data_IF_351908708939
#
_entry.id   IF_351908708939
#
_cell.length_a   1.000
_cell.length_b   1.000
_cell.length_c   1.000
_cell.angle_alpha   90.00
_cell.angle_beta   90.00
_cell.angle_gamma   90.00
#
_symmetry.space_group_name_H-M   'P 1'
#
loop_
_entity.id
_entity.type
_entity.pdbx_description
1 polymer ?
#
# COMPACT_ATOMS: atom_id res chain seq x y z
N UNK A 1 0.41 -3.40 38.72
CA UNK A 1 0.63 -4.42 37.36
C UNK A 1 -0.06 -4.59 36.97
N UNK A 2 -0.92 -4.40 35.82
CA UNK A 2 -0.70 -3.64 34.67
C UNK A 2 -0.14 -4.98 33.63
N UNK A 3 -0.78 -4.54 32.14
CA UNK A 3 -0.52 -5.21 30.81
C UNK A 3 -1.68 -6.14 30.75
N UNK A 4 -2.65 -6.26 29.47
CA UNK A 4 -2.65 -5.02 28.47
C UNK A 4 -4.25 -5.54 27.91
N UNK A 5 -5.04 -4.60 27.56
CA UNK A 5 -6.29 -4.84 27.32
C UNK A 5 -6.76 -3.58 25.65
N UNK A 6 -6.51 -4.29 24.93
CA UNK A 6 -6.77 -4.03 23.34
C UNK A 6 -8.46 -4.44 23.07
N UNK A 7 -8.75 -3.09 22.64
CA UNK A 7 -10.47 -2.62 22.33
C UNK A 7 -10.58 -3.31 21.26
N UNK A 8 -11.67 -4.21 20.82
CA UNK A 8 -12.36 -4.63 19.45
C UNK A 8 -12.73 -4.25 18.33
N UNK A 9 -12.53 -4.27 17.23
CA UNK A 9 -13.09 -3.57 16.03
C UNK A 9 -14.05 -4.65 15.14
N UNK A 10 -15.09 -4.17 14.84
CA UNK A 10 -15.79 -5.13 13.95
C UNK A 10 -15.81 -5.61 12.63
N UNK A 11 -15.69 -6.80 12.26
CA UNK A 11 -15.62 -7.19 10.53
C UNK A 11 -16.29 -5.89 9.93
N UNK A 12 -15.11 -5.92 8.52
CA UNK A 12 -15.30 -5.20 7.86
C UNK A 12 -15.79 -5.31 5.75
N UNK A 13 -16.09 -6.98 6.24
CA UNK A 13 -16.01 -7.47 5.03
C UNK A 13 -17.69 -7.69 4.14
N UNK A 14 -18.76 -7.13 4.59
CA UNK A 14 -19.78 -6.75 4.26
C UNK A 14 -19.82 -5.20 3.66
N UNK A 15 -19.18 -5.06 2.53
CA UNK A 15 -19.26 -4.47 1.67
C UNK A 15 -19.35 -4.08 -0.14
N UNK A 16 -20.61 -4.05 -0.14
CA UNK A 16 -20.68 -3.82 -1.79
C UNK A 16 -19.87 -3.25 -2.80
N UNK A 17 -19.14 -3.93 -3.55
CA UNK A 17 -18.23 -2.86 -4.19
C UNK A 17 -18.54 -2.23 -5.29
N UNK A 18 -19.67 -1.16 -5.69
CA UNK A 18 -20.55 -0.36 -5.78
C UNK A 18 -20.34 1.20 -5.76
N UNK A 19 -19.95 1.31 -4.79
CA UNK A 19 -20.33 2.87 -4.49
C UNK A 19 -18.90 3.59 -3.64
N UNK A 20 -18.16 4.26 -4.14
CA UNK A 20 -16.97 5.32 -4.14
C UNK A 20 -17.13 5.98 -2.80
N UNK A 21 -17.90 5.79 -2.05
CA UNK A 21 -18.12 6.19 -0.51
C UNK A 21 -16.87 6.10 0.52
N UNK A 22 -16.61 4.74 0.36
CA UNK A 22 -14.93 4.87 1.22
C UNK A 22 -14.06 6.10 0.92
N UNK A 23 -13.56 6.36 -0.36
CA UNK A 23 -12.41 6.50 -0.20
C UNK A 23 -13.21 8.18 -0.47
N UNK A 24 -14.06 8.37 -0.25
CA UNK A 24 -14.47 9.77 -0.18
C UNK A 24 -14.39 10.14 1.31
N UNK A 25 -14.76 9.29 2.68
CA UNK A 25 -14.70 9.36 4.08
C UNK A 25 -13.20 9.38 4.44
N UNK A 26 -12.20 8.55 3.85
CA UNK A 26 -10.76 8.73 3.76
C UNK A 26 -10.15 9.97 3.83
N UNK A 27 -10.76 10.70 2.74
CA UNK A 27 -10.61 12.24 2.81
C UNK A 27 -10.72 13.08 3.56
N UNK A 28 -12.38 13.12 3.58
CA UNK A 28 -13.12 13.86 4.75
C UNK A 28 -12.34 14.08 6.27
N UNK A 29 -11.69 12.93 6.57
CA UNK A 29 -10.94 12.59 8.00
C UNK A 29 -9.57 13.24 7.99
N UNK A 30 -8.79 12.92 6.44
CA UNK A 30 -7.53 14.14 6.68
C UNK A 30 -7.81 15.29 7.28
N UNK A 31 -8.71 16.12 6.69
CA UNK A 31 -8.85 17.20 7.13
C UNK A 31 -9.18 18.10 8.14
N UNK A 32 -9.90 17.57 9.75
CA UNK A 32 -10.21 17.93 10.75
C UNK A 32 -11.43 19.10 10.52
N UNK A 33 -11.62 19.10 9.87
CA UNK A 33 -12.99 20.05 9.63
C UNK A 33 -14.78 19.60 9.75
N UNK A 34 -14.51 19.23 10.72
CA UNK A 34 -15.19 18.33 11.60
C UNK A 34 -16.66 18.89 11.85
N UNK A 35 -16.85 20.44 11.10
CA UNK A 35 -18.35 21.16 11.37
C UNK A 35 -19.23 21.36 10.43
N UNK A 36 -18.68 21.09 8.93
CA UNK A 36 -19.55 21.43 7.73
C UNK A 36 -20.23 20.57 7.29
N UNK A 37 -19.55 19.56 7.08
CA UNK A 37 -19.80 18.38 6.38
C UNK A 37 -20.51 17.78 7.62
N UNK A 38 -21.02 17.39 8.65
CA UNK A 38 -21.91 16.78 9.59
C UNK A 38 -23.47 17.32 9.15
N UNK A 39 -23.65 18.39 8.69
CA UNK A 39 -25.01 19.07 8.78
C UNK A 39 -25.52 18.79 7.14
N UNK A 40 -24.83 17.95 5.99
CA UNK A 40 -25.27 17.72 4.91
C UNK A 40 -25.07 16.15 4.62
N UNK A 41 -25.05 15.03 5.88
CA UNK A 41 -24.79 14.27 5.56
C UNK A 41 -25.63 13.16 6.55
N UNK A 42 -26.98 14.07 6.72
CA UNK A 42 -28.04 13.83 8.03
C UNK A 42 -29.09 13.00 7.49
N UNK A 43 -29.04 12.31 6.71
CA UNK A 43 -30.10 10.90 6.46
C UNK A 43 -29.11 9.48 5.93
N UNK A 44 -29.05 8.93 7.19
CA UNK A 44 -28.60 6.89 6.57
C UNK A 44 -27.70 6.99 6.18
N UNK A 45 -25.95 7.48 6.59
CA UNK A 45 -25.29 7.39 5.92
C UNK A 45 -24.36 6.24 7.26
N UNK A 46 -23.24 5.14 6.70
CA UNK A 46 -22.49 4.70 7.41
C UNK A 46 -21.65 5.36 8.54
N UNK A 47 -21.86 5.81 8.38
CA UNK A 47 -21.30 6.86 9.39
C UNK A 47 -22.15 6.91 10.70
N UNK A 48 -22.87 6.92 10.69
CA UNK A 48 -23.93 6.46 12.16
C UNK A 48 -24.05 5.19 12.42
N UNK A 49 -23.33 4.79 11.81
CA UNK A 49 -23.46 2.72 12.26
C UNK A 49 -21.64 2.80 13.09
N UNK A 50 -20.85 3.87 12.32
CA UNK A 50 -19.08 3.83 13.12
C UNK A 50 -19.41 4.53 14.00
N UNK A 51 -19.76 5.90 14.00
CA UNK A 51 -19.41 6.71 15.46
C UNK A 51 -20.52 5.57 16.83
N UNK A 52 -21.85 4.92 16.00
CA UNK A 52 -22.04 3.65 17.09
C UNK A 52 -20.77 2.63 17.62
N UNK A 53 -20.46 2.45 16.52
CA UNK A 53 -19.37 1.24 16.53
C UNK A 53 -17.80 1.98 17.97
N UNK A 54 -17.82 3.28 17.32
CA UNK A 54 -16.40 4.02 18.42
C UNK A 54 -17.05 4.58 19.72
N UNK A 55 -18.83 4.76 19.50
CA UNK A 55 -19.49 5.41 21.06
C UNK A 55 -19.92 4.24 21.78
N UNK A 56 -19.64 3.12 21.20
CA UNK A 56 -19.83 1.93 22.50
C UNK A 56 -19.18 1.89 23.57
N UNK A 57 -19.19 2.24 24.64
CA UNK A 57 -18.60 1.92 26.06
C UNK A 57 -19.48 -0.09 26.16
N UNK A 58 -18.17 -0.78 26.21
CA UNK A 58 -17.80 -2.25 26.15
C UNK A 58 -18.61 -2.61 25.32
N UNK A 59 -18.38 -3.92 24.37
CA UNK A 59 -18.91 -5.04 24.19
C UNK A 59 -19.17 -5.87 24.97
N UNK A 60 -20.65 -6.31 24.91
CA UNK A 60 -21.05 -7.69 25.74
C UNK A 60 -20.50 -8.89 25.42
N UNK A 61 -20.11 -10.06 26.03
CA UNK A 61 -18.86 -11.02 25.72
C UNK A 61 -19.31 -12.04 24.18
N UNK A 62 -19.58 -11.84 23.23
CA UNK A 62 -20.19 -12.76 22.13
C UNK A 62 -19.99 -12.60 20.77
N UNK A 63 -19.26 -11.94 20.53
CA UNK A 63 -18.61 -11.72 18.86
C UNK A 63 -17.25 -11.66 18.73
N UNK A 64 -16.87 -12.43 19.00
CA UNK A 64 -15.26 -11.80 18.46
C UNK A 64 -15.06 -12.33 16.89
N UNK A 65 -14.92 -11.54 16.03
CA UNK A 65 -14.80 -11.61 14.74
C UNK A 65 -13.59 -12.74 14.44
N UNK A 66 -13.15 -13.23 12.82
CA UNK A 66 -12.71 -14.63 12.73
C UNK A 66 -11.18 -13.61 12.83
N UNK A 67 -10.28 -14.45 13.58
CA UNK A 67 -8.89 -13.71 13.53
C UNK A 67 -7.97 -14.34 12.70
N UNK A 68 -7.10 -13.68 12.12
CA UNK A 68 -6.20 -13.89 11.07
C UNK A 68 -6.03 -15.82 10.50
N UNK A 69 -5.39 -16.53 11.20
CA UNK A 69 -5.47 -17.64 11.23
C UNK A 69 -6.75 -18.11 11.01
N UNK A 70 -7.70 -18.08 11.54
CA UNK A 70 -9.28 -18.65 11.15
C UNK A 70 -9.90 -18.40 9.77
N UNK A 71 -9.25 -17.06 9.01
CA UNK A 71 -9.85 -16.33 8.14
C UNK A 71 -8.74 -16.84 6.47
N UNK A 72 -7.09 -16.41 6.90
CA UNK A 72 -6.40 -16.35 5.96
C UNK A 72 -5.47 -17.73 5.94
N UNK A 73 -5.67 -18.71 7.35
CA UNK A 73 -4.09 -20.14 7.74
C UNK A 73 -3.47 -18.87 8.65
N UNK A 74 -2.82 -20.04 8.88
CA UNK A 74 -1.66 -19.62 9.68
C UNK A 74 -0.55 -18.73 9.07
N UNK A 75 0.33 -17.66 9.46
CA UNK A 75 1.58 -16.97 8.94
C UNK A 75 2.36 -18.18 9.15
N UNK A 76 3.64 -18.52 8.22
CA UNK A 76 4.37 -18.75 7.78
C UNK A 76 5.95 -18.24 8.08
N UNK A 77 6.84 -18.14 7.53
CA UNK A 77 7.98 -17.69 7.06
C UNK A 77 8.05 -15.72 6.54
N UNK A 78 8.50 -14.95 7.15
CA UNK A 78 9.07 -13.30 6.82
C UNK A 78 9.40 -13.52 5.57
N UNK A 79 8.77 -13.24 4.39
CA UNK A 79 9.05 -13.09 2.98
C UNK A 79 9.65 -11.40 2.72
N UNK A 80 9.54 -10.99 3.49
CA UNK A 80 10.13 -9.16 3.40
C UNK A 80 9.78 -8.40 5.13
N UNK A 81 10.89 -7.59 4.55
CA UNK A 81 10.79 -6.60 5.65
C UNK A 81 11.20 -5.36 5.08
N UNK A 82 10.02 -4.45 5.31
CA UNK A 82 9.45 -3.28 4.36
C UNK A 82 9.85 -1.75 5.32
N UNK A 83 10.13 -0.50 4.62
CA UNK A 83 10.04 0.08 5.50
C UNK A 83 8.36 0.54 6.43
N UNK A 84 7.37 -0.32 5.92
CA UNK A 84 6.39 -0.33 6.28
C UNK A 84 5.76 -1.51 7.05
N UNK A 85 6.86 -2.52 7.63
CA UNK A 85 6.50 -3.92 8.75
C UNK A 85 7.08 -4.90 8.06
N UNK A 86 7.18 -5.96 8.81
CA UNK A 86 7.25 -7.35 8.28
C UNK A 86 5.62 -7.64 7.56
N UNK A 87 6.30 -8.60 6.55
CA UNK A 87 5.46 -9.45 5.75
C UNK A 87 5.81 -10.82 5.49
N UNK A 88 4.99 -11.54 6.13
CA UNK A 88 4.51 -12.98 6.58
C UNK A 88 3.64 -13.19 5.24
N UNK A 89 4.02 -14.77 4.73
CA UNK A 89 3.16 -15.68 3.98
C UNK A 89 1.81 -16.47 4.80
N UNK A 90 1.00 -16.15 4.24
CA UNK A 90 -0.09 -16.81 5.22
C UNK A 90 -0.59 -18.07 3.84
N UNK A 91 -0.86 -19.73 4.37
CA UNK A 91 -1.54 -20.48 3.45
C UNK A 91 -2.87 -20.86 4.14
N UNK A 92 -3.76 -20.83 3.21
CA UNK A 92 -5.05 -21.56 3.79
C UNK A 92 -5.31 -22.71 2.54
N UNK A 93 -6.15 -23.60 3.29
CA UNK A 93 -6.71 -24.88 2.52
C UNK A 93 -7.83 -24.34 1.76
N UNK A 94 -7.68 -24.89 0.14
CA UNK A 94 -9.04 -23.90 -0.70
C UNK A 94 -10.32 -25.00 0.07
N UNK A 95 -11.34 -23.97 -0.23
CA UNK A 95 -12.82 -25.27 0.34
C UNK A 95 -12.95 -26.59 -0.56
N UNK A 96 -13.00 -26.68 -1.83
CA UNK A 96 -12.86 -27.50 -2.69
C UNK A 96 -11.44 -28.80 -2.02
N UNK A 97 -10.80 -28.57 -0.79
CA UNK A 97 -10.14 -29.67 -0.63
C UNK A 97 -8.83 -29.60 -1.45
N UNK A 98 -8.32 -29.29 -2.21
CA UNK A 98 -7.43 -29.50 -3.53
C UNK A 98 -6.69 -28.20 -3.49
N UNK A 99 -5.55 -28.27 -2.83
CA UNK A 99 -4.53 -27.11 -3.16
C UNK A 99 -4.82 -26.12 -2.08
N UNK A 100 -3.94 -25.37 -2.13
CA UNK A 100 -3.44 -24.47 -1.32
C UNK A 100 -3.58 -22.86 -1.92
N UNK A 101 -4.12 -22.06 -1.05
CA UNK A 101 -4.66 -20.31 -1.15
C UNK A 101 -3.27 -19.56 -0.51
N UNK A 102 -2.53 -18.76 -1.01
CA UNK A 102 -1.48 -17.94 -0.41
C UNK A 102 -2.03 -16.62 -0.33
N UNK A 103 -1.22 -15.94 0.64
CA UNK A 103 -1.57 -14.97 0.94
C UNK A 103 -0.51 -13.86 1.54
N UNK A 104 -0.36 -12.84 1.45
CA UNK A 104 0.71 -12.10 1.89
C UNK A 104 0.05 -10.99 2.91
N UNK A 105 0.57 -11.27 4.28
CA UNK A 105 0.20 -10.23 5.40
C UNK A 105 1.80 -9.20 5.81
N UNK A 106 0.98 -8.22 5.99
CA UNK A 106 1.97 -6.76 6.52
C UNK A 106 0.96 -6.81 7.57
N UNK A 107 2.27 -6.83 8.95
CA UNK A 107 2.12 -6.45 10.40
C UNK A 107 2.36 -5.24 10.29
N UNK A 108 1.48 -4.15 10.92
CA UNK A 108 1.57 -2.52 10.79
C UNK A 108 1.81 -2.24 12.06
N UNK A 109 2.84 -1.40 11.99
CA UNK A 109 3.41 -0.39 13.27
C UNK A 109 2.99 0.72 13.54
N UNK A 110 2.69 0.87 15.01
CA UNK A 110 2.38 2.07 15.20
C UNK A 110 3.54 3.28 15.25
N UNK A 111 3.38 4.45 14.90
CA UNK A 111 4.93 5.06 14.98
C UNK A 111 5.20 5.67 16.60
N UNK A 112 6.59 6.04 16.52
CA UNK A 112 6.63 6.37 18.28
C UNK A 112 6.22 7.40 18.81
N UNK A 113 5.48 8.50 18.25
CA UNK A 113 4.53 9.43 19.00
C UNK A 113 3.49 9.30 18.56
N UNK A 114 2.68 7.92 17.94
CA UNK A 114 1.46 8.04 17.18
C UNK A 114 0.57 7.92 18.62
N UNK A 115 -0.60 8.41 19.15
CA UNK A 115 -1.66 7.93 20.17
C UNK A 115 -2.07 6.61 19.14
N UNK A 116 -2.65 5.46 19.87
CA UNK A 116 -3.46 4.99 19.55
C UNK A 116 -4.87 4.90 18.63
N UNK A 117 -5.41 6.09 19.46
CA UNK A 117 -6.99 6.78 18.21
C UNK A 117 -6.05 7.09 16.57
N UNK A 118 -5.33 7.84 16.79
CA UNK A 118 -4.30 8.23 15.73
C UNK A 118 -3.73 7.01 14.76
N UNK A 119 -3.36 6.23 15.26
CA UNK A 119 -3.03 4.68 14.85
C UNK A 119 -3.88 4.11 13.95
N UNK A 120 -5.15 3.69 14.80
CA UNK A 120 -6.50 3.21 13.93
C UNK A 120 -7.09 3.75 12.96
N UNK A 121 -7.24 5.21 13.13
CA UNK A 121 -7.50 6.18 12.26
C UNK A 121 -6.74 6.66 11.20
N UNK A 122 -5.45 6.77 11.22
CA UNK A 122 -4.72 6.45 10.05
C UNK A 122 -4.69 4.70 8.91
N UNK A 123 -4.90 3.95 9.91
CA UNK A 123 -4.39 2.17 9.03
C UNK A 123 -6.45 2.41 8.65
N UNK A 124 -7.38 2.82 9.39
CA UNK A 124 -8.57 2.59 8.93
C UNK A 124 -8.75 3.48 7.27
N UNK A 125 -8.63 4.80 7.97
CA UNK A 125 -8.26 5.55 6.57
C UNK A 125 -7.33 4.90 5.23
N UNK A 126 -6.19 4.62 5.61
CA UNK A 126 -5.21 4.08 4.53
C UNK A 126 -6.25 2.89 4.06
N UNK A 127 -6.62 1.83 4.11
CA UNK A 127 -7.15 0.30 4.09
C UNK A 127 -8.70 1.08 2.83
N UNK A 128 -9.11 2.28 3.67
CA UNK A 128 -10.35 2.54 3.22
C UNK A 128 -10.16 3.04 1.34
N UNK A 129 -8.90 3.39 1.01
CA UNK A 129 -8.68 4.07 0.20
C UNK A 129 -7.74 2.54 -0.63
N UNK A 130 -7.50 1.63 0.04
CA UNK A 130 -6.76 0.41 -0.93
C UNK A 130 -7.73 -0.69 -1.14
N UNK A 131 -8.61 -0.73 -0.40
CA UNK A 131 -9.46 -1.72 -0.71
C UNK A 131 -10.63 -1.74 -2.00
N UNK A 132 -10.55 0.12 -2.16
CA UNK A 132 -11.46 0.20 -3.73
C UNK A 132 -10.48 0.11 -4.84
N UNK A 133 -9.26 -0.07 -4.62
CA UNK A 133 -8.10 -0.14 -5.86
C UNK A 133 -8.27 -1.59 -6.35
N UNK A 134 -9.06 -1.71 -7.64
CA UNK A 134 -8.77 -2.90 -8.42
C UNK A 134 -8.23 -2.23 -9.86
N UNK A 135 -7.42 -3.38 -10.04
CA UNK A 135 -6.53 -2.91 -11.40
C UNK A 135 -5.64 -4.17 -12.07
N UNK A 136 -5.61 -4.91 -12.74
CA UNK A 136 -4.73 -6.06 -13.15
C UNK A 136 -3.29 -5.73 -12.46
N UNK A 137 -2.86 -4.33 -12.53
CA UNK A 137 -1.17 -3.94 -12.29
C UNK A 137 -1.19 -2.90 -10.99
N UNK A 138 -2.04 -3.37 -10.06
CA UNK A 138 -2.32 -2.44 -8.25
C UNK A 138 -2.10 -4.11 -7.57
N UNK A 139 -1.21 -4.40 -6.55
CA UNK A 139 -1.54 -5.07 -5.78
C UNK A 139 -2.97 -5.11 -4.99
N UNK A 140 -4.24 -5.94 -4.54
CA UNK A 140 -5.11 -5.96 -4.08
C UNK A 140 -4.85 -6.15 -2.72
N UNK A 141 -5.30 -5.34 -1.72
CA UNK A 141 -5.70 -5.44 -0.72
C UNK A 141 -6.98 -5.97 -0.01
N UNK A 142 -7.20 -6.78 0.40
CA UNK A 142 -7.94 -8.04 0.44
C UNK A 142 -8.91 -7.96 2.05
N UNK A 143 -7.93 -6.92 3.28
CA UNK A 143 -8.60 -7.15 4.52
C UNK A 143 -7.71 -6.15 5.62
N UNK A 144 -7.76 -5.56 6.77
CA UNK A 144 -7.51 -5.12 7.27
C UNK A 144 -8.22 -5.63 9.13
N UNK A 145 -7.27 -6.63 9.61
CA UNK A 145 -7.51 -7.73 10.20
C UNK A 145 -6.80 -7.09 11.64
N UNK A 146 -7.00 -8.09 12.96
CA UNK A 146 -5.96 -8.72 14.00
C UNK A 146 -5.03 -9.96 13.80
N UNK A 147 -4.42 -10.20 14.04
CA UNK A 147 -3.63 -11.20 14.50
C UNK A 147 -4.50 -12.03 16.01
N UNK A 148 -3.42 -12.72 16.43
CA UNK A 148 -3.85 -13.69 17.59
C UNK A 148 -3.16 -12.55 18.96
N UNK A 149 -2.26 -11.53 18.66
CA UNK A 149 -1.91 -10.72 19.46
C UNK A 149 -2.49 -9.80 19.73
N UNK A 150 -3.31 -9.47 18.36
CA UNK A 150 -3.98 -8.15 18.77
C UNK A 150 -3.34 -7.06 17.84
N UNK A 151 -2.08 -7.50 17.14
CA UNK A 151 -1.56 -6.76 16.18
C UNK A 151 -2.64 -6.24 14.68
N UNK A 152 -1.84 -4.94 14.34
CA UNK A 152 -3.23 -5.19 12.98
C UNK A 152 -2.51 -5.54 11.78
N UNK A 153 -2.66 -6.34 11.18
CA UNK A 153 -2.01 -7.02 9.91
C UNK A 153 -3.30 -6.81 8.92
N UNK A 154 -2.61 -6.07 7.69
CA UNK A 154 -3.03 -5.99 6.03
C UNK A 154 -2.56 -7.16 5.27
N UNK A 155 -4.26 -8.43 5.28
CA UNK A 155 -4.23 -9.15 4.57
C UNK A 155 -4.21 -8.18 2.84
N UNK A 156 -3.43 -8.81 1.80
CA UNK A 156 -3.14 -8.95 0.53
C UNK A 156 -3.00 -10.04 -0.41
N UNK A 157 -3.48 -9.85 -1.60
CA UNK A 157 -2.47 -10.97 -2.56
C UNK A 157 -1.26 -10.88 -2.58
N UNK A 158 -0.63 -12.48 -2.65
CA UNK A 158 0.77 -13.20 -2.69
C UNK A 158 1.00 -13.06 -4.27
N UNK A 159 2.01 -12.32 -4.55
CA UNK A 159 2.74 -12.30 -5.86
C UNK A 159 3.93 -13.77 -5.75
N UNK A 160 4.11 -14.74 -6.40
CA UNK A 160 4.55 -16.00 -6.34
C UNK A 160 6.51 -15.73 -7.36
N UNK A 161 6.30 -14.61 -7.68
CA UNK A 161 7.10 -14.54 -8.89
C UNK A 161 8.33 -13.25 -8.08
N UNK A 162 8.25 -13.02 -6.65
CA UNK A 162 9.14 -12.05 -6.10
C UNK A 162 8.88 -10.56 -6.49
N UNK A 163 10.04 -10.27 -6.35
CA UNK A 163 10.24 -8.31 -6.83
C UNK A 163 10.96 -8.62 -8.32
N UNK A 164 10.67 -7.21 -8.91
CA UNK A 164 11.29 -6.99 -10.17
C UNK A 164 13.11 -6.33 -9.91
N UNK A 165 13.14 -6.13 -8.53
CA UNK A 165 14.38 -6.11 -8.19
C UNK A 165 15.62 -7.46 -8.29
N UNK A 166 14.64 -8.31 -7.66
CA UNK A 166 15.61 -9.83 -7.69
C UNK A 166 15.54 -10.49 -9.00
N UNK A 167 14.93 -9.89 -9.65
CA UNK A 167 14.98 -10.40 -11.17
C UNK A 167 15.80 -9.59 -11.99
N UNK A 168 16.13 -8.29 -12.28
CA UNK A 168 16.55 -7.85 -12.64
C UNK A 168 18.05 -7.95 -12.24
N UNK A 169 18.72 -8.00 -11.21
CA UNK A 169 19.74 -8.38 -10.19
C UNK A 169 20.46 -9.67 -10.67
N UNK A 170 19.05 -10.56 -11.08
CA UNK A 170 19.79 -12.03 -11.06
C UNK A 170 19.99 -12.08 -13.02
N UNK A 171 19.41 -11.41 -13.59
CA UNK A 171 19.95 -11.57 -15.06
C UNK A 171 20.57 -10.44 -15.28
N UNK A 172 21.57 -9.71 -14.52
CA UNK A 172 22.46 -8.47 -14.76
C UNK A 172 21.31 -7.06 -15.36
N UNK A 173 20.31 -7.61 -16.56
CA UNK A 173 19.77 -6.67 -17.20
C UNK A 173 18.28 -7.36 -17.99
N UNK A 174 17.53 -6.96 -18.08
CA UNK A 174 16.18 -7.58 -19.26
C UNK A 174 16.78 -7.06 -20.73
N UNK A 175 16.02 -8.07 -21.32
CA UNK A 175 15.88 -8.03 -22.84
C UNK A 175 14.95 -7.24 -23.04
N UNK A 176 14.89 -6.57 -24.54
CA UNK A 176 14.22 -5.46 -24.19
C UNK A 176 12.83 -5.69 -24.36
N UNK A 177 12.55 -6.62 -25.30
CA UNK A 177 10.57 -7.00 -25.06
C UNK A 177 10.10 -6.74 -23.71
N UNK A 178 11.38 -7.91 -22.73
CA UNK A 178 10.65 -7.92 -21.37
C UNK A 178 10.66 -6.62 -20.89
N UNK A 179 12.01 -6.19 -21.08
CA UNK A 179 11.57 -4.32 -20.41
C UNK A 179 10.50 -3.90 -20.42
N UNK A 180 10.19 -3.76 -21.97
CA UNK A 180 9.46 -3.23 -22.37
C UNK A 180 7.87 -3.37 -22.30
N UNK A 181 7.45 -4.89 -21.92
CA UNK A 181 6.38 -5.24 -21.51
C UNK A 181 6.16 -5.04 -20.22
N UNK A 182 7.25 -5.14 -18.82
CA UNK A 182 7.17 -4.60 -17.16
C UNK A 182 6.73 -3.06 -18.01
N UNK A 183 7.41 -2.54 -18.44
CA UNK A 183 6.79 -0.92 -18.50
C UNK A 183 6.07 -0.53 -18.80
N UNK A 184 5.13 -1.17 -19.77
CA UNK A 184 4.01 -0.74 -20.16
C UNK A 184 2.73 -1.27 -19.13
N UNK A 185 2.84 -2.45 -18.29
CA UNK A 185 2.67 -3.05 -17.12
C UNK A 185 2.14 -2.06 -16.02
N UNK A 186 3.25 -0.90 -15.54
CA UNK A 186 3.65 0.10 -15.04
C UNK A 186 2.95 1.10 -15.08
N UNK A 187 3.05 1.48 -16.53
CA UNK A 187 2.51 2.67 -16.49
C UNK A 187 0.87 2.54 -16.57
N UNK A 188 0.51 1.54 -16.85
CA UNK A 188 -1.11 1.56 -17.03
C UNK A 188 -1.53 1.32 -15.44
N UNK A 189 -0.67 0.53 -14.52
CA UNK A 189 -0.87 0.80 -13.35
C UNK A 189 -0.74 1.97 -12.73
N UNK A 190 0.12 2.86 -12.77
CA UNK A 190 0.27 4.16 -12.73
C UNK A 190 -1.15 5.29 -13.20
N UNK A 191 -1.42 5.10 -14.55
CA UNK A 191 -2.46 6.21 -14.76
C UNK A 191 -3.99 5.34 -14.17
N UNK A 192 -3.72 4.50 -13.80
CA UNK A 192 -5.12 3.96 -13.09
C UNK A 192 -5.29 4.62 -11.35
N UNK A 193 -3.94 4.72 -10.97
CA UNK A 193 -3.66 5.13 -9.81
C UNK A 193 -3.81 7.00 -9.54
N UNK A 194 -3.35 7.25 -10.63
CA UNK A 194 -3.88 8.52 -11.00
C UNK A 194 -4.96 9.18 -11.50
N UNK A 195 -5.80 8.21 -11.88
CA UNK A 195 -7.20 8.62 -12.06
C UNK A 195 -8.00 8.69 -10.83
N UNK A 196 -7.37 7.70 -10.14
CA UNK A 196 -8.47 7.29 -8.90
C UNK A 196 -8.21 8.51 -7.59
N UNK A 197 -6.90 9.09 -8.25
CA UNK A 197 -6.55 10.64 -7.46
C UNK A 197 -5.29 10.51 -6.37
N UNK A 198 -4.71 9.41 -6.74
CA UNK A 198 -3.98 8.52 -5.98
C UNK A 198 -2.25 8.67 -6.35
N UNK A 199 -1.57 9.69 -5.78
CA UNK A 199 0.20 9.24 -6.03
C UNK A 199 0.81 8.76 -5.23
N UNK A 200 2.11 7.33 -5.52
CA UNK A 200 2.57 6.16 -5.09
C UNK A 200 3.53 6.97 -4.41
N UNK A 201 4.49 7.84 -4.54
CA UNK A 201 5.42 8.72 -4.26
C UNK A 201 6.63 7.41 -3.84
N UNK A 202 6.66 6.87 -3.92
CA UNK A 202 8.05 5.42 -3.56
C UNK A 202 7.89 4.16 -4.27
N UNK A 203 7.97 4.70 -5.38
CA UNK A 203 8.31 3.85 -6.86
C UNK A 203 9.51 3.41 -6.76
N UNK A 204 9.99 2.03 -6.76
CA UNK A 204 11.26 1.46 -7.22
C UNK A 204 11.09 0.14 -7.56
N UNK A 205 11.82 -0.77 -7.80
CA UNK A 205 12.24 -1.81 -8.15
C UNK A 205 11.33 -3.16 -7.46
N UNK A 206 11.58 -2.93 -5.97
CA UNK A 206 11.26 -3.97 -4.81
C UNK A 206 9.78 -3.59 -4.63
N UNK A 207 9.21 -2.73 -5.05
CA UNK A 207 7.95 -2.17 -4.70
C UNK A 207 7.10 -2.81 -6.02
N UNK A 208 7.66 -3.50 -6.92
CA UNK A 208 6.80 -4.00 -7.88
C UNK A 208 7.29 -5.38 -8.21
N UNK A 209 6.14 -6.08 -7.99
CA UNK A 209 5.84 -7.48 -7.11
C UNK A 209 5.48 -8.21 -9.05
N UNK A 210 5.84 -9.10 -9.40
CA UNK A 210 5.91 -10.46 -10.05
C UNK A 210 4.73 -11.70 -9.73
N UNK A 211 3.72 -11.64 -10.40
CA UNK A 211 2.97 -13.16 -10.31
C UNK A 211 3.62 -14.33 -10.82
N UNK A 212 3.28 -15.36 -10.40
CA UNK A 212 3.70 -16.66 -11.43
C UNK A 212 3.70 -16.56 -12.97
N UNK A 213 2.76 -15.85 -13.22
CA UNK A 213 2.29 -15.18 -14.22
C UNK A 213 2.79 -14.59 -15.78
N UNK A 214 3.60 -14.12 -14.73
CA UNK A 214 4.74 -12.74 -15.53
C UNK A 214 4.02 -11.65 -15.27
N UNK A 215 2.75 -11.39 -14.56
CA UNK A 215 2.21 -9.76 -14.59
C UNK A 215 2.99 -9.19 -13.61
N UNK A 216 2.94 -8.01 -13.63
CA UNK A 216 3.53 -6.38 -12.76
C UNK A 216 2.12 -5.99 -11.79
N UNK A 217 2.44 -6.39 -10.65
CA UNK A 217 1.89 -5.13 -9.48
C UNK A 217 2.59 -4.59 -8.96
N UNK A 218 2.04 -3.25 -8.68
CA UNK A 218 2.22 -2.03 -7.50
C UNK A 218 1.96 -2.31 -6.03
N UNK A 219 3.36 -2.16 -5.63
CA UNK A 219 3.00 -2.61 -3.67
C UNK A 219 3.24 -1.38 -3.37
N UNK A 220 2.90 -1.57 -1.63
CA UNK A 220 3.64 -0.75 -1.01
C UNK A 220 3.51 0.60 -1.20
N UNK A 221 1.99 0.46 -0.71
CA UNK A 221 1.28 2.35 -0.62
C UNK A 221 1.68 2.97 0.52
N UNK A 222 2.75 2.81 1.57
CA UNK A 222 2.95 3.39 2.60
C UNK A 222 3.46 4.95 2.39
N UNK A 223 3.58 4.88 1.62
CA UNK A 223 3.98 6.70 1.26
C UNK A 223 3.34 7.43 0.32
N UNK A 224 2.50 6.70 -0.28
CA UNK A 224 1.30 7.56 -0.86
C UNK A 224 0.40 8.26 -0.61
N UNK A 225 -0.25 9.11 -1.12
CA UNK A 225 -1.37 10.83 -1.05
C UNK A 225 -1.89 10.83 -1.71
N UNK A 226 -3.33 10.97 -1.41
CA UNK A 226 -4.11 11.89 -2.49
C UNK A 226 -4.16 12.82 -2.38
N UNK A 227 -3.92 13.28 -3.84
CA UNK A 227 -3.52 14.49 -4.66
C UNK A 227 -5.09 15.16 -5.00
N UNK A 228 -5.66 14.11 -5.75
CA UNK A 228 -7.53 14.93 -5.90
C UNK A 228 -8.30 14.27 -5.14
N UNK A 229 -9.41 14.84 -5.07
CA UNK A 229 -10.43 14.42 -4.37
C UNK A 229 -11.71 13.81 -5.16
N UNK A 230 -12.52 13.14 -5.28
CA UNK A 230 -13.62 12.07 -6.12
C UNK A 230 -14.63 13.36 -6.71
N UNK A 231 -14.48 14.83 -5.62
CA UNK A 231 -15.46 15.85 -6.10
C UNK A 231 -14.83 17.24 -6.03
N UNK A 232 -13.40 17.09 -6.51
CA UNK A 232 -12.75 18.36 -6.62
C UNK A 232 -11.68 17.86 -8.22
N UNK A 233 -11.94 19.36 -9.00
CA UNK A 233 -11.19 19.14 -10.50
C UNK A 233 -9.82 19.75 -9.66
N UNK A 234 -9.11 20.14 -9.09
CA UNK A 234 -7.81 21.13 -8.60
C UNK A 234 -7.09 19.50 -7.94
N UNK A 235 -6.08 20.04 -8.36
CA UNK A 235 -5.03 19.06 -7.94
C UNK A 235 -4.25 19.35 -6.71
N UNK A 236 -3.78 19.16 -5.79
CA UNK A 236 -2.97 19.13 -4.31
C UNK A 236 -1.59 19.11 -4.76
N UNK A 237 -0.97 20.23 -4.32
CA UNK A 237 0.51 19.78 -4.38
C UNK A 237 0.96 18.85 -2.84
N UNK A 238 2.14 18.21 -3.16
CA UNK A 238 2.81 17.36 -1.90
C UNK A 238 3.86 18.07 -1.42
N UNK A 239 3.78 17.74 -0.09
CA UNK A 239 5.18 18.67 0.58
C UNK A 239 5.66 16.97 1.38
N UNK A 240 7.18 17.52 1.67
CA UNK A 240 8.27 16.86 2.38
C UNK A 240 8.84 15.40 1.75
N UNK A 241 9.60 15.13 2.10
CA UNK A 241 10.51 14.37 1.81
C UNK A 241 10.36 12.97 1.82
N UNK A 242 9.91 12.41 0.34
CA UNK A 242 9.45 10.46 0.63
C UNK A 242 10.33 10.23 -0.40
N UNK A 243 10.44 9.18 -0.31
CA UNK A 243 10.88 7.97 -1.53
C UNK A 243 11.87 7.36 -0.65
N UNK A 244 12.52 6.59 -2.28
CA UNK A 244 13.54 5.88 -2.00
C UNK A 244 14.69 6.09 -2.57
N UNK A 245 16.37 6.45 -2.54
CA UNK A 245 17.11 6.92 -3.06
C UNK A 245 17.27 7.22 -4.21
N UNK A 246 17.75 6.64 -5.57
CA UNK A 246 17.76 6.69 -6.67
C UNK A 246 16.74 7.28 -7.67
N UNK A 247 15.55 6.65 -7.16
CA UNK A 247 14.34 7.04 -7.69
C UNK A 247 13.32 8.11 -7.55
N UNK A 248 14.24 9.10 -6.32
CA UNK A 248 13.69 10.47 -5.89
C UNK A 248 13.92 11.48 -6.96
N UNK A 249 12.66 11.88 -7.53
CA UNK A 249 12.66 13.07 -8.42
C UNK A 249 13.43 14.33 -7.86
N UNK A 250 13.92 15.14 -8.76
CA UNK A 250 14.95 16.78 -8.12
C UNK A 250 14.18 17.65 -7.78
N UNK A 251 12.63 17.53 -8.00
CA UNK A 251 11.80 18.73 -7.33
C UNK A 251 11.60 18.05 -5.17
N UNK A 252 11.33 17.11 -5.60
CA UNK A 252 11.42 16.78 -4.13
C UNK A 252 12.20 16.91 -3.43
N UNK A 253 13.28 17.13 -3.65
CA UNK A 253 14.77 18.16 -3.02
C UNK A 253 14.78 19.62 -2.93
N UNK A 254 14.07 20.10 -3.89
CA UNK A 254 14.73 21.63 -4.34
C UNK A 254 13.05 22.14 -4.18
N UNK A 255 11.90 21.96 -4.49
CA UNK A 255 10.47 22.94 -4.31
C UNK A 255 9.98 22.55 -3.22
N UNK A 256 9.34 23.40 -2.07
CA UNK A 256 8.67 23.45 -1.55
C UNK A 256 7.11 22.58 -1.18
N UNK A 257 6.71 22.43 -2.93
CA UNK A 257 5.57 21.69 -3.26
C UNK A 257 5.51 21.32 -4.18
N UNK A 258 5.37 19.83 -4.69
CA UNK A 258 5.65 19.32 -6.13
C UNK A 258 4.08 18.42 -6.62
N UNK A 259 3.98 18.16 -7.79
CA UNK A 259 3.27 17.43 -8.02
C UNK A 259 3.77 15.70 -7.65
N UNK A 260 2.89 15.01 -6.82
CA UNK A 260 3.06 13.66 -6.87
C UNK A 260 3.01 12.80 -8.12
N UNK A 261 2.21 13.02 -8.93
CA UNK A 261 2.06 12.48 -9.81
C UNK A 261 3.65 12.65 -10.91
N UNK A 262 3.87 13.79 -11.62
CA UNK A 262 5.35 14.09 -11.78
C UNK A 262 6.51 13.32 -11.38
N UNK A 263 6.30 13.19 -10.08
CA UNK A 263 7.47 12.48 -9.18
C UNK A 263 7.56 10.75 -9.52
N UNK A 264 6.37 9.94 -9.44
CA UNK A 264 6.02 8.96 -9.79
C UNK A 264 6.28 8.78 -11.06
N UNK A 265 6.37 9.30 -12.40
CA UNK A 265 6.50 9.59 -13.89
C UNK A 265 8.23 9.48 -13.75
N UNK A 266 8.55 10.26 -13.01
CA UNK A 266 10.29 10.30 -12.71
C UNK A 266 10.51 8.72 -12.58
N UNK A 267 9.78 8.33 -11.66
CA UNK A 267 10.20 6.97 -10.62
C UNK A 267 10.26 5.83 -11.70
N UNK A 268 9.25 5.93 -12.63
CA UNK A 268 9.08 5.09 -13.56
C UNK A 268 10.38 4.69 -14.89
N UNK A 269 10.38 5.95 -15.33
CA UNK A 269 11.84 6.30 -16.33
C UNK A 269 13.02 6.06 -15.50
N UNK A 270 13.44 5.93 -14.58
CA UNK A 270 14.39 5.57 -13.55
C UNK A 270 14.20 3.92 -13.59
N UNK A 271 13.42 3.52 -13.66
CA UNK A 271 13.38 1.86 -12.88
C UNK A 271 13.41 1.37 -14.63
N UNK A 272 12.80 1.86 -15.53
CA UNK A 272 13.08 1.51 -16.55
C UNK A 272 14.67 1.13 -17.50
N UNK A 273 14.91 2.37 -17.26
CA UNK A 273 16.92 2.48 -17.15
C UNK A 273 17.31 1.77 -16.77
N UNK A 274 17.03 1.15 -15.09
CA UNK A 274 17.64 -0.01 -14.19
C UNK A 274 17.05 -0.94 -14.90
N UNK A 275 15.95 -1.50 -15.34
CA UNK A 275 15.89 -3.00 -16.04
C UNK A 275 16.41 -3.35 -17.23
N UNK A 276 16.89 -2.06 -18.22
CA UNK A 276 17.38 -2.17 -19.11
C UNK A 276 19.49 -2.31 -19.36
N UNK A 277 19.87 -1.54 -18.31
CA UNK A 277 21.12 -1.38 -18.07
C UNK A 277 21.81 -2.10 -16.89
N UNK A 278 20.56 -2.33 -16.12
CA UNK A 278 21.18 -3.33 -14.95
C UNK A 278 21.70 -2.47 -13.92
N UNK A 279 22.01 -1.48 -13.66
CA UNK A 279 22.08 -0.34 -12.80
C UNK A 279 21.84 0.95 -12.86
N UNK A 280 21.41 1.57 -11.86
CA UNK A 280 21.28 3.10 -11.89
C UNK A 280 22.08 3.53 -12.88
N UNK A 281 21.96 4.89 -13.64
CA UNK A 281 22.82 5.41 -14.21
C UNK A 281 23.71 6.28 -13.21
N UNK A 282 24.89 6.17 -12.32
CA UNK A 282 25.81 6.51 -12.06
C UNK A 282 26.88 5.32 -12.47
N UNK A 283 27.78 5.83 -13.26
CA UNK A 283 28.80 5.10 -13.34
C UNK A 283 29.46 5.59 -12.27
N UNK A 284 29.87 4.52 -10.90
CA UNK A 284 30.92 4.58 -9.92
C UNK A 284 32.13 5.48 -10.48
N UNK A 285 32.32 6.39 -11.02
CA UNK A 285 34.04 6.65 -11.08
C UNK A 285 34.72 5.76 -11.34
N UNK A 286 34.71 4.78 -12.19
CA UNK A 286 35.89 3.71 -12.38
C UNK A 286 37.04 3.66 -11.55
N UNK A 287 37.50 2.97 -10.79
CA UNK A 287 39.09 3.15 -10.26
C UNK A 287 39.71 3.14 -11.33
N UNK A 288 40.59 4.55 -11.37
CA UNK A 288 41.35 4.44 -12.84
C UNK A 288 42.48 3.37 -11.67
N UNK A 289 42.72 2.41 -12.56
CA UNK A 289 43.99 1.89 -12.26
C UNK A 289 45.35 2.68 -12.78
N UNK A 290 46.51 3.03 -11.42
CA UNK A 290 47.16 3.57 -11.22
C UNK A 290 47.83 3.22 -12.48
N UNK A 291 48.28 4.37 -13.49
CA UNK A 291 49.07 4.05 -14.83
C UNK A 291 50.58 3.38 -14.45
N UNK A 292 50.90 2.38 -14.81
CA UNK A 292 52.02 1.83 -14.67
C UNK A 292 53.23 2.90 -15.45
N UNK A 293 53.79 3.49 -14.53
CA UNK A 293 55.41 4.00 -14.95
C UNK A 293 56.39 3.31 -15.20
#
# INVERSE_FOLDING_TARGET
MNADEAPLIPNLTNFDGSNTAPLQRFIALQEGHGHRIEQKLRKGSLFDRWRKILSKKQPQEDNKGPILSAKYGRCQEVVGYGASGIVHVSRKKKENGIGEELYAVKELQRRSRETEDEYIRRLTAEFCVLSELRHPNVIRTLELLTDEKGNYCQVIEYCEGGDLFTLVYSAGKLEVEEADCFFKQLMRGIEYLHEMGVAHRDLKPENLLLTRHGSLKISDFGNSDCFRMAWENDVHLMSGLCGSGPYIAPEVYTDQEYDGRAVDVWACGVIYIVMRTGSYLVASPAKRAPAES
#
